data_IF_169225076433
#
_entry.id   IF_169225076433
#
_cell.length_a   1.000
_cell.length_b   1.000
_cell.length_c   1.000
_cell.angle_alpha   90.00
_cell.angle_beta   90.00
_cell.angle_gamma   90.00
#
_symmetry.space_group_name_H-M   'P 1'
#
loop_
_entity.id
_entity.type
_entity.pdbx_description
1 polymer ?
#
# COMPACT_ATOMS: atom_id res chain seq x y z
N UNK A 1 65.78 -27.57 -179.93
CA UNK A 1 65.57 -28.67 -179.00
C UNK A 1 66.93 -28.31 -178.28
N UNK A 2 66.65 -28.02 -176.79
CA UNK A 2 67.79 -27.63 -176.40
C UNK A 2 67.76 -27.72 -174.55
N UNK A 3 67.96 -29.32 -173.99
CA UNK A 3 67.73 -29.80 -172.63
C UNK A 3 68.26 -28.54 -171.66
N UNK A 4 68.53 -27.54 -171.80
CA UNK A 4 68.95 -26.64 -171.22
C UNK A 4 67.90 -25.50 -169.88
N UNK A 5 66.86 -25.93 -170.84
CA UNK A 5 65.53 -24.97 -170.68
C UNK A 5 65.00 -25.92 -169.59
N UNK A 6 64.95 -27.10 -169.32
CA UNK A 6 64.41 -27.85 -168.69
C UNK A 6 64.87 -27.95 -167.06
N UNK A 7 66.26 -27.90 -167.37
CA UNK A 7 66.85 -28.01 -165.84
C UNK A 7 66.55 -26.34 -165.12
N UNK A 8 66.83 -25.59 -165.55
CA UNK A 8 66.55 -24.09 -165.09
C UNK A 8 65.33 -24.23 -164.33
N UNK A 9 63.87 -24.33 -165.03
CA UNK A 9 62.84 -24.41 -164.47
C UNK A 9 62.45 -25.02 -163.39
N UNK A 10 63.35 -26.52 -163.49
CA UNK A 10 63.23 -27.56 -161.91
C UNK A 10 63.75 -26.89 -160.79
N UNK A 11 64.84 -26.46 -161.02
CA UNK A 11 65.71 -25.25 -159.88
C UNK A 11 64.56 -24.01 -159.40
N UNK A 12 64.26 -23.59 -160.16
CA UNK A 12 63.40 -22.56 -159.88
C UNK A 12 62.09 -23.27 -159.16
N UNK A 13 61.64 -24.10 -159.17
CA UNK A 13 60.77 -24.84 -158.76
C UNK A 13 60.98 -25.48 -157.13
N UNK A 14 62.18 -26.25 -157.04
CA UNK A 14 62.64 -26.47 -155.99
C UNK A 14 62.72 -25.18 -155.11
N UNK A 15 63.46 -24.32 -155.76
CA UNK A 15 63.71 -23.33 -154.35
C UNK A 15 62.54 -22.36 -154.28
N UNK A 16 61.54 -22.11 -155.15
CA UNK A 16 60.36 -21.96 -154.73
C UNK A 16 59.27 -22.65 -153.53
N UNK A 17 59.47 -24.18 -153.56
CA UNK A 17 59.01 -24.91 -152.91
C UNK A 17 60.20 -24.83 -151.11
N UNK A 18 61.42 -24.69 -151.32
CA UNK A 18 61.92 -24.39 -150.20
C UNK A 18 61.47 -23.23 -149.62
N UNK A 19 61.60 -22.00 -150.46
CA UNK A 19 61.01 -20.61 -149.83
C UNK A 19 59.45 -21.28 -148.66
N UNK A 20 58.74 -21.31 -149.53
CA UNK A 20 57.28 -22.02 -149.00
C UNK A 20 57.01 -22.61 -147.76
N UNK A 21 58.26 -23.88 -147.75
CA UNK A 21 58.35 -24.60 -146.56
C UNK A 21 59.09 -23.91 -145.30
N UNK A 22 59.67 -22.62 -145.36
CA UNK A 22 60.60 -22.19 -144.45
C UNK A 22 59.95 -20.97 -144.29
N UNK A 23 58.79 -19.88 -144.91
CA UNK A 23 58.48 -19.22 -144.52
C UNK A 23 57.11 -19.96 -143.73
N UNK A 24 56.14 -21.22 -144.10
CA UNK A 24 55.03 -21.78 -143.52
C UNK A 24 55.63 -22.28 -142.25
N UNK A 25 57.13 -23.00 -142.17
CA UNK A 25 57.65 -22.82 -140.98
C UNK A 25 57.85 -21.73 -139.65
N UNK A 26 58.40 -21.01 -139.97
CA UNK A 26 58.77 -19.87 -139.99
C UNK A 26 57.39 -19.11 -139.15
N UNK A 27 56.43 -19.24 -139.93
CA UNK A 27 54.83 -18.88 -139.37
C UNK A 27 54.29 -19.76 -138.31
N UNK A 28 54.64 -20.83 -138.55
CA UNK A 28 53.53 -21.65 -137.37
C UNK A 28 54.75 -21.60 -136.12
N UNK A 29 55.98 -21.51 -136.49
CA UNK A 29 56.82 -21.06 -135.12
C UNK A 29 56.50 -20.09 -134.57
N UNK A 30 56.38 -18.66 -135.25
CA UNK A 30 55.46 -17.62 -134.55
C UNK A 30 54.22 -17.23 -134.01
N UNK A 31 53.42 -18.55 -134.71
CA UNK A 31 52.05 -18.61 -134.11
C UNK A 31 52.08 -19.39 -132.77
N UNK A 32 53.29 -20.57 -132.62
CA UNK A 32 53.82 -21.44 -131.58
C UNK A 32 54.22 -20.08 -130.28
N UNK A 33 54.90 -19.17 -130.85
CA UNK A 33 55.66 -18.61 -129.48
C UNK A 33 54.75 -17.43 -129.20
N UNK A 34 53.64 -17.01 -129.89
CA UNK A 34 52.52 -16.06 -129.81
C UNK A 34 51.97 -16.54 -128.50
N UNK A 35 51.49 -17.78 -129.29
CA UNK A 35 50.26 -18.84 -128.27
C UNK A 35 50.99 -18.84 -127.11
N UNK A 36 52.17 -19.18 -126.61
CA UNK A 36 53.16 -19.38 -125.71
C UNK A 36 53.45 -18.17 -124.41
N UNK A 37 53.61 -17.37 -125.24
CA UNK A 37 53.65 -15.41 -124.90
C UNK A 37 52.39 -15.01 -124.35
N UNK A 38 51.02 -15.50 -125.07
CA UNK A 38 50.08 -15.36 -124.52
C UNK A 38 49.44 -15.85 -123.58
N UNK A 39 49.87 -17.26 -123.63
CA UNK A 39 49.29 -18.38 -122.34
C UNK A 39 50.61 -17.81 -121.13
N UNK A 40 51.71 -17.67 -121.24
CA UNK A 40 52.64 -17.04 -120.17
C UNK A 40 52.26 -15.64 -119.82
N UNK A 41 51.50 -14.89 -120.53
CA UNK A 41 50.95 -12.86 -120.03
C UNK A 41 49.60 -13.60 -119.46
N UNK A 42 48.66 -14.49 -119.67
CA UNK A 42 47.51 -15.32 -118.98
C UNK A 42 47.82 -15.46 -117.81
N UNK A 43 48.96 -16.35 -117.89
CA UNK A 43 49.42 -17.22 -116.52
C UNK A 43 49.69 -16.24 -115.42
N UNK A 44 50.43 -15.05 -115.77
CA UNK A 44 51.32 -14.13 -115.53
C UNK A 44 50.31 -12.74 -114.66
N UNK A 45 49.13 -13.02 -115.41
CA UNK A 45 47.89 -11.93 -115.20
C UNK A 45 47.56 -12.63 -113.42
N UNK A 46 47.17 -14.09 -114.22
CA UNK A 46 46.15 -15.23 -113.08
C UNK A 46 46.94 -15.19 -112.03
N UNK A 47 48.04 -15.23 -111.93
CA UNK A 47 48.94 -15.37 -110.87
C UNK A 47 48.62 -14.56 -109.59
N UNK A 48 48.81 -13.06 -110.17
CA UNK A 48 48.61 -12.30 -108.41
C UNK A 48 46.78 -11.61 -108.23
N UNK A 49 45.96 -12.39 -109.39
CA UNK A 49 44.64 -12.74 -109.50
C UNK A 49 44.11 -13.55 -108.47
N UNK A 50 44.83 -14.79 -108.37
CA UNK A 50 44.49 -16.19 -107.14
C UNK A 50 45.27 -15.72 -106.07
N UNK A 51 46.74 -15.20 -106.09
CA UNK A 51 46.95 -14.69 -104.89
C UNK A 51 46.64 -14.01 -103.66
N UNK A 52 45.58 -12.80 -104.65
CA UNK A 52 44.87 -11.89 -104.11
C UNK A 52 43.47 -12.73 -103.04
N UNK A 53 43.23 -13.69 -104.18
CA UNK A 53 41.65 -13.91 -104.08
C UNK A 53 41.92 -15.48 -102.71
N UNK A 54 43.51 -15.81 -102.60
CA UNK A 54 43.93 -16.88 -102.00
C UNK A 54 44.02 -16.04 -100.62
N UNK A 55 44.48 -15.11 -100.61
CA UNK A 55 44.90 -14.24 -99.65
C UNK A 55 43.41 -13.69 -98.57
N UNK A 56 42.88 -13.08 -99.35
CA UNK A 56 41.24 -12.65 -99.04
C UNK A 56 40.96 -14.10 -98.72
N UNK A 57 40.89 -15.18 -99.00
CA UNK A 57 39.82 -16.22 -98.40
C UNK A 57 40.68 -16.83 -97.22
N UNK A 58 41.95 -16.45 -96.87
CA UNK A 58 43.15 -16.24 -95.37
C UNK A 58 42.24 -15.40 -94.90
N UNK A 59 41.87 -14.24 -94.88
CA UNK A 59 41.22 -13.33 -94.23
C UNK A 59 39.95 -13.29 -93.53
N UNK A 60 39.53 -14.05 -94.54
CA UNK A 60 38.10 -14.50 -94.43
C UNK A 60 37.54 -16.00 -93.62
N UNK A 61 38.71 -16.25 -93.06
CA UNK A 61 38.98 -17.47 -92.83
C UNK A 61 39.32 -17.38 -91.42
N UNK A 62 40.58 -16.20 -91.16
CA UNK A 62 41.16 -15.42 -89.81
C UNK A 62 40.16 -14.65 -89.31
N UNK A 63 39.12 -14.45 -90.02
CA UNK A 63 38.05 -13.29 -89.26
C UNK A 63 36.95 -13.73 -88.87
N UNK A 64 36.66 -15.11 -89.64
CA UNK A 64 35.50 -16.55 -89.36
C UNK A 64 35.78 -17.20 -88.25
N UNK A 65 37.47 -17.34 -87.79
CA UNK A 65 37.74 -18.05 -86.79
C UNK A 65 37.70 -17.02 -85.67
N UNK A 66 38.28 -15.60 -85.96
CA UNK A 66 37.78 -14.52 -84.71
C UNK A 66 36.48 -14.62 -84.17
N UNK A 67 35.56 -14.22 -85.36
CA UNK A 67 34.26 -14.08 -84.77
C UNK A 67 33.52 -15.13 -84.02
N UNK A 68 33.82 -16.27 -84.55
CA UNK A 68 33.23 -17.94 -84.05
C UNK A 68 34.37 -17.76 -82.02
N UNK A 69 35.15 -17.46 -82.17
CA UNK A 69 35.96 -17.22 -80.13
C UNK A 69 35.48 -16.11 -79.94
N UNK A 70 35.15 -14.85 -80.33
CA UNK A 70 34.66 -14.00 -80.18
C UNK A 70 32.88 -14.01 -79.45
N UNK A 71 32.34 -14.91 -80.19
CA UNK A 71 30.58 -15.89 -79.86
C UNK A 71 31.33 -16.84 -78.61
N UNK A 72 31.57 -17.40 -78.49
CA UNK A 72 32.18 -18.38 -77.46
C UNK A 72 32.19 -17.66 -76.38
N UNK A 73 33.14 -16.62 -76.59
CA UNK A 73 33.42 -15.86 -75.34
C UNK A 73 32.30 -15.22 -75.03
N UNK A 74 31.71 -14.58 -75.82
CA UNK A 74 30.61 -13.90 -75.23
C UNK A 74 29.81 -14.46 -74.39
N UNK A 75 29.02 -15.91 -75.13
CA UNK A 75 28.56 -16.76 -74.67
C UNK A 75 29.18 -17.06 -72.86
N UNK A 76 30.82 -17.67 -73.08
CA UNK A 76 30.76 -17.90 -71.55
C UNK A 76 30.53 -16.87 -70.68
N UNK A 77 31.02 -15.61 -71.11
CA UNK A 77 30.56 -14.11 -70.34
C UNK A 77 29.40 -14.21 -69.66
N UNK A 78 28.29 -13.81 -71.00
CA UNK A 78 26.94 -14.05 -70.57
C UNK A 78 26.50 -15.15 -69.71
N UNK A 79 27.21 -16.57 -69.46
CA UNK A 79 26.89 -17.41 -68.60
C UNK A 79 27.35 -17.12 -66.97
N UNK A 80 28.88 -16.36 -67.53
CA UNK A 80 29.20 -16.23 -65.44
C UNK A 80 28.22 -15.18 -65.69
N UNK A 81 27.85 -14.09 -65.97
CA UNK A 81 27.03 -12.67 -65.62
C UNK A 81 25.68 -13.53 -65.06
N UNK A 82 25.05 -14.31 -65.91
CA UNK A 82 23.72 -14.92 -65.25
C UNK A 82 24.35 -15.95 -63.88
N UNK A 83 25.43 -17.00 -63.92
CA UNK A 83 25.43 -17.31 -62.58
C UNK A 83 25.73 -16.50 -61.59
N UNK A 84 26.24 -15.11 -61.80
CA UNK A 84 26.52 -13.80 -60.61
C UNK A 84 25.75 -13.23 -60.33
N UNK A 85 24.55 -13.10 -61.44
CA UNK A 85 23.18 -12.28 -60.89
C UNK A 85 22.56 -13.38 -60.11
N UNK A 86 22.63 -14.58 -60.22
CA UNK A 86 22.39 -15.72 -59.81
C UNK A 86 22.28 -15.67 -57.79
N UNK A 87 23.62 -15.96 -58.32
CA UNK A 87 24.26 -16.12 -56.62
C UNK A 87 23.97 -14.62 -55.38
N UNK A 88 23.95 -13.52 -56.55
CA UNK A 88 23.82 -12.06 -56.26
C UNK A 88 22.12 -12.10 -55.49
N UNK A 89 21.00 -12.67 -55.95
CA UNK A 89 19.51 -12.70 -55.46
C UNK A 89 19.72 -13.23 -54.39
N UNK A 90 20.38 -14.65 -54.68
CA UNK A 90 20.19 -16.02 -53.39
C UNK A 90 20.62 -15.13 -52.02
N UNK A 91 22.11 -14.42 -52.31
CA UNK A 91 23.02 -13.46 -51.27
C UNK A 91 21.60 -12.65 -50.65
N UNK A 92 20.82 -11.97 -51.89
CA UNK A 92 19.62 -10.40 -51.66
C UNK A 92 18.67 -11.50 -50.42
N UNK A 93 18.37 -12.43 -51.14
CA UNK A 93 17.38 -13.07 -49.94
C UNK A 93 17.68 -14.16 -49.03
N UNK A 94 18.71 -14.49 -48.39
CA UNK A 94 19.44 -14.69 -47.39
C UNK A 94 19.27 -13.55 -46.35
N UNK A 95 20.50 -12.50 -47.22
CA UNK A 95 20.45 -10.91 -45.94
C UNK A 95 18.70 -10.35 -45.85
N UNK A 96 17.65 -10.45 -46.51
CA UNK A 96 16.84 -10.14 -46.57
C UNK A 96 15.98 -11.01 -45.17
N UNK A 97 16.06 -12.79 -45.33
CA UNK A 97 15.44 -13.72 -43.91
C UNK A 97 16.72 -12.89 -42.89
N UNK A 98 17.98 -12.92 -42.62
CA UNK A 98 18.22 -12.50 -41.65
C UNK A 98 18.02 -11.11 -41.30
N UNK A 99 17.58 -10.21 -41.96
CA UNK A 99 17.37 -8.38 -40.99
C UNK A 99 15.61 -9.09 -41.03
N UNK A 100 14.91 -9.97 -41.60
CA UNK A 100 13.53 -10.57 -40.85
C UNK A 100 13.55 -11.07 -39.38
N UNK A 101 14.64 -12.10 -39.34
CA UNK A 101 15.11 -12.71 -37.76
C UNK A 101 15.46 -12.08 -37.39
N UNK A 102 16.50 -10.98 -37.53
CA UNK A 102 17.15 -9.79 -36.44
C UNK A 102 15.92 -9.36 -36.19
N UNK A 103 14.89 -7.90 -36.37
CA UNK A 103 14.16 -7.45 -36.04
C UNK A 103 12.67 -8.39 -35.22
N UNK A 104 12.66 -9.95 -35.74
CA UNK A 104 11.74 -10.55 -34.63
C UNK A 104 12.82 -11.02 -33.49
N UNK A 105 13.60 -11.12 -33.48
CA UNK A 105 14.50 -11.63 -32.25
C UNK A 105 14.48 -10.12 -30.96
N UNK A 106 14.80 -8.89 -31.78
CA UNK A 106 14.80 -7.94 -30.94
C UNK A 106 13.58 -7.65 -30.87
N UNK A 107 12.19 -7.75 -31.17
CA UNK A 107 11.00 -7.59 -30.96
C UNK A 107 10.87 -8.11 -29.97
N UNK A 108 11.55 -9.76 -29.75
CA UNK A 108 11.12 -10.91 -28.24
C UNK A 108 11.83 -10.51 -27.32
N UNK A 109 13.00 -9.58 -27.38
CA UNK A 109 13.96 -9.26 -26.77
C UNK A 109 12.89 -8.21 -25.70
N UNK A 110 12.58 -6.78 -26.36
CA UNK A 110 11.64 -5.98 -25.89
C UNK A 110 10.46 -6.56 -24.86
N UNK A 111 9.72 -7.58 -25.89
CA UNK A 111 8.80 -8.27 -24.79
C UNK A 111 8.60 -8.73 -23.51
N UNK A 112 10.20 -9.61 -23.37
CA UNK A 112 10.63 -9.94 -22.73
C UNK A 112 11.28 -8.96 -21.38
N UNK A 113 11.57 -8.16 -21.81
CA UNK A 113 12.35 -7.20 -20.75
C UNK A 113 11.06 -6.35 -20.20
N UNK A 114 9.79 -6.05 -21.23
CA UNK A 114 8.28 -5.02 -20.78
C UNK A 114 8.05 -6.50 -19.19
N UNK A 115 7.90 -7.93 -19.85
CA UNK A 115 7.57 -8.73 -19.16
C UNK A 115 8.44 -8.73 -17.76
N UNK A 116 9.43 -8.68 -17.82
CA UNK A 116 10.29 -8.66 -16.93
C UNK A 116 10.01 -7.21 -15.76
N UNK A 117 9.79 -6.01 -16.44
CA UNK A 117 9.35 -5.18 -15.47
C UNK A 117 8.05 -4.93 -14.43
N UNK A 118 7.49 -5.87 -15.61
CA UNK A 118 5.68 -5.79 -15.24
C UNK A 118 6.01 -7.00 -13.53
N UNK A 119 6.64 -7.34 -14.07
CA UNK A 119 7.10 -8.86 -12.60
C UNK A 119 7.82 -8.02 -12.17
N UNK A 120 9.01 -7.15 -11.83
CA UNK A 120 9.30 -6.48 -11.14
C UNK A 120 8.59 -5.66 -10.08
N UNK A 121 7.70 -4.69 -11.35
CA UNK A 121 6.61 -3.73 -10.43
C UNK A 121 5.68 -4.80 -9.37
N UNK A 122 4.88 -5.77 -10.07
CA UNK A 122 3.98 -6.46 -9.55
C UNK A 122 4.94 -7.17 -8.10
N UNK A 123 5.87 -7.65 -8.10
CA UNK A 123 6.68 -8.10 -6.64
C UNK A 123 6.83 -6.95 -6.00
N UNK A 124 7.17 -5.58 -6.39
CA UNK A 124 7.51 -4.28 -5.50
C UNK A 124 6.06 -3.92 -4.84
N UNK A 125 4.96 -4.02 -5.69
CA UNK A 125 3.69 -3.99 -4.81
C UNK A 125 3.51 -5.18 -3.68
N UNK A 126 3.50 -6.62 -4.07
CA UNK A 126 3.49 -7.36 -3.57
C UNK A 126 3.89 -7.26 -1.61
N UNK A 127 5.48 -6.83 -1.81
CA UNK A 127 6.51 -6.56 -1.15
C UNK A 127 5.93 -5.18 -0.09
N UNK A 128 5.58 -4.39 -0.44
CA UNK A 128 4.65 -3.63 -0.15
C UNK A 128 3.38 -3.82 0.96
N UNK A 129 2.55 -4.37 -0.13
CA UNK A 129 1.23 -5.08 0.69
C UNK A 129 1.48 -5.69 1.76
N UNK A 130 2.33 -6.71 1.91
CA UNK A 130 3.06 -7.83 2.87
C UNK A 130 3.17 -7.27 3.98
N UNK A 131 4.41 -6.07 3.28
CA UNK A 131 4.45 -5.26 4.90
C UNK A 131 3.87 -4.38 5.83
N UNK A 132 3.11 -3.83 4.89
CA UNK A 132 1.59 -2.86 5.37
C UNK A 132 0.88 -4.02 6.37
N UNK A 133 0.96 -5.77 5.65
CA UNK A 133 -0.24 -6.74 6.77
C UNK A 133 0.50 -6.77 7.63
N UNK A 134 2.03 -6.95 7.52
CA UNK A 134 2.60 -7.38 8.90
C UNK A 134 2.61 -6.27 10.14
N UNK A 135 2.93 -4.96 9.98
CA UNK A 135 2.87 -4.14 10.41
C UNK A 135 1.22 -3.65 11.05
N UNK A 136 -0.06 -3.83 10.38
CA UNK A 136 -1.17 -3.97 11.09
C UNK A 136 -1.76 -5.27 12.15
N UNK A 137 -0.72 -6.31 11.36
CA UNK A 137 -0.82 -7.67 12.74
C UNK A 137 0.03 -7.44 13.65
N UNK A 138 0.93 -6.34 13.45
CA UNK A 138 1.45 -6.50 14.83
C UNK A 138 0.92 -5.08 15.43
N UNK A 139 0.06 -4.23 15.30
CA UNK A 139 -0.64 -3.57 15.77
C UNK A 139 -1.71 -4.08 16.62
N UNK A 140 -2.34 -4.97 16.14
CA UNK A 140 -3.23 -5.64 16.69
C UNK A 140 -3.51 -6.42 17.63
N UNK A 141 -1.70 -6.97 17.86
CA UNK A 141 -1.28 -8.01 18.76
C UNK A 141 -0.58 -6.93 19.72
N UNK A 142 -0.41 -6.40 19.93
CA UNK A 142 -0.17 -4.86 20.61
C UNK A 142 -1.50 -4.65 21.49
N UNK A 143 -2.53 -4.08 20.71
CA UNK A 143 -4.19 -3.75 20.98
C UNK A 143 -4.59 -5.16 21.71
N UNK A 144 -4.35 -6.24 21.49
CA UNK A 144 -5.09 -8.02 21.95
C UNK A 144 -4.10 -7.33 23.40
N UNK A 145 -2.71 -7.44 23.58
CA UNK A 145 -1.90 -7.87 24.93
C UNK A 145 -2.60 -6.21 25.84
N UNK A 146 -3.13 -5.15 25.50
CA UNK A 146 -3.56 -4.12 26.09
C UNK A 146 -5.15 -4.38 26.52
N UNK A 147 -5.66 -5.19 25.63
CA UNK A 147 -6.96 -5.75 25.97
C UNK A 147 -6.77 -6.58 27.06
N UNK A 148 -5.84 -7.30 27.09
CA UNK A 148 -5.94 -8.67 28.10
C UNK A 148 -5.48 -8.40 29.70
N UNK A 149 -5.00 -7.50 29.52
CA UNK A 149 -4.39 -7.02 30.73
C UNK A 149 -5.53 -5.72 31.88
N UNK A 150 -6.54 -5.40 30.87
CA UNK A 150 -7.60 -4.55 31.18
C UNK A 150 -8.25 -5.59 31.73
N UNK A 151 -8.73 -6.55 30.82
CA UNK A 151 -9.75 -7.79 31.28
C UNK A 151 -9.48 -8.41 32.62
N UNK A 152 -7.56 -8.68 32.56
CA UNK A 152 -7.33 -8.85 34.30
C UNK A 152 -7.02 -8.37 35.12
N UNK A 153 -7.62 -6.83 34.97
CA UNK A 153 -7.49 -5.75 36.36
C UNK A 153 -8.74 -6.02 36.40
N UNK A 154 -9.90 -5.92 35.62
CA UNK A 154 -11.12 -5.64 35.82
C UNK A 154 -11.74 -7.09 36.72
N UNK A 155 -11.35 -8.13 36.37
CA UNK A 155 -11.08 -9.32 36.86
C UNK A 155 -10.85 -9.94 38.10
N UNK A 156 -9.61 -9.37 38.76
CA UNK A 156 -9.27 -8.52 40.04
C UNK A 156 -10.27 -7.96 40.84
N UNK A 157 -10.96 -6.62 39.79
CA UNK A 157 -11.60 -6.13 41.06
C UNK A 157 -12.85 -6.59 41.39
N UNK A 158 -13.54 -7.40 40.42
CA UNK A 158 -15.07 -7.90 40.32
C UNK A 158 -14.86 -9.09 41.89
N UNK A 159 -13.26 -9.88 42.09
CA UNK A 159 -13.28 -10.77 42.61
C UNK A 159 -13.13 -10.29 43.74
N UNK A 160 -12.39 -8.77 44.24
CA UNK A 160 -12.85 -7.97 45.34
C UNK A 160 -13.72 -7.72 45.75
N UNK A 161 -14.66 -7.36 44.93
CA UNK A 161 -15.86 -6.94 45.67
C UNK A 161 -17.12 -7.99 45.63
N UNK A 162 -16.36 -9.35 45.14
CA UNK A 162 -17.62 -10.59 45.49
C UNK A 162 -17.26 -10.84 47.20
N UNK A 163 -15.81 -10.58 47.53
CA UNK A 163 -14.96 -11.03 48.65
C UNK A 163 -15.58 -10.31 49.61
N UNK A 164 -15.88 -8.72 49.42
CA UNK A 164 -16.19 -7.45 50.41
C UNK A 164 -17.97 -8.39 50.03
N UNK A 165 -18.83 -8.38 49.34
CA UNK A 165 -20.54 -8.98 48.71
C UNK A 165 -20.56 -10.32 50.02
N UNK A 166 -19.60 -11.28 49.84
CA UNK A 166 -19.73 -12.65 50.74
C UNK A 166 -19.01 -12.24 51.93
N UNK A 167 -18.64 -11.53 52.56
CA UNK A 167 -18.44 -11.24 53.66
C UNK A 167 -19.37 -10.34 54.44
N UNK A 168 -19.60 -9.65 53.58
CA UNK A 168 -21.55 -9.05 54.47
C UNK A 168 -22.21 -9.73 54.41
N UNK A 169 -22.55 -10.84 53.40
CA UNK A 169 -23.65 -11.69 53.44
C UNK A 169 -23.59 -12.49 54.46
N UNK A 170 -22.35 -12.75 54.74
CA UNK A 170 -22.13 -14.05 56.42
C UNK A 170 -22.13 -13.01 57.66
N UNK A 171 -21.88 -11.69 57.20
CA UNK A 171 -22.11 -10.72 58.49
C UNK A 171 -23.58 -10.47 58.80
N UNK A 172 -24.42 -10.40 57.62
CA UNK A 172 -26.07 -10.42 57.49
C UNK A 172 -26.55 -11.44 57.92
N UNK A 173 -26.01 -12.80 57.94
CA UNK A 173 -26.62 -14.12 58.23
C UNK A 173 -26.16 -14.28 59.72
N UNK A 174 -24.71 -14.29 60.14
CA UNK A 174 -24.63 -14.14 61.33
C UNK A 174 -25.83 -13.14 62.42
N UNK A 175 -25.95 -12.11 61.52
CA UNK A 175 -27.00 -11.35 62.49
C UNK A 175 -28.78 -11.93 62.66
N UNK A 176 -28.92 -12.25 61.44
CA UNK A 176 -30.50 -13.12 61.19
C UNK A 176 -30.39 -13.86 62.55
N UNK A 177 -29.13 -14.73 62.55
CA UNK A 177 -29.36 -15.67 63.62
C UNK A 177 -29.11 -15.50 64.92
N UNK A 178 -29.22 -14.26 65.09
CA UNK A 178 -28.72 -14.03 66.84
C UNK A 178 -27.83 -14.46 67.18
N UNK A 179 -26.76 -14.72 66.74
CA UNK A 179 -25.19 -14.74 67.02
C UNK A 179 -24.01 -13.93 67.08
N UNK A 180 -24.33 -13.44 68.01
CA UNK A 180 -23.26 -11.55 68.16
C UNK A 180 -23.59 -11.72 69.72
N UNK A 181 -22.40 -11.35 70.24
CA UNK A 181 -22.33 -11.09 71.83
C UNK A 181 -22.60 -9.59 72.15
N UNK A 182 -23.85 -9.00 72.92
CA UNK A 182 -24.27 -8.11 73.18
C UNK A 182 -23.35 -6.82 73.77
N UNK A 183 -22.57 -5.90 73.03
CA UNK A 183 -22.23 -4.94 73.98
C UNK A 183 -22.34 -3.36 72.89
N UNK A 184 -23.50 -3.45 73.23
CA UNK A 184 -23.87 -1.74 72.43
C UNK A 184 -23.19 -0.67 73.60
N UNK A 185 -22.06 0.10 72.63
CA UNK A 185 -21.26 0.78 73.27
C UNK A 185 -22.02 2.19 73.37
N UNK A 186 -23.36 2.17 72.81
CA UNK A 186 -24.49 3.68 73.04
C UNK A 186 -25.45 3.19 73.68
N UNK A 187 -25.69 2.13 74.67
CA UNK A 187 -26.24 1.88 75.40
C UNK A 187 -25.58 1.18 77.05
N UNK A 188 -25.99 2.30 77.93
CA UNK A 188 -24.81 2.24 78.98
C UNK A 188 -25.51 1.10 79.94
N UNK A 189 -26.89 0.53 79.83
CA UNK A 189 -28.01 -0.04 80.69
C UNK A 189 -27.41 -1.56 80.66
N UNK A 190 -26.63 -1.74 79.22
CA UNK A 190 -26.57 -2.81 79.31
C UNK A 190 -27.33 -4.16 79.24
N UNK A 191 -28.72 -3.97 78.99
CA UNK A 191 -29.65 -5.03 78.99
C UNK A 191 -30.65 -4.47 77.76
N UNK A 192 -30.76 -3.92 77.17
CA UNK A 192 -31.54 -3.93 75.55
C UNK A 192 -30.82 -5.24 74.88
N UNK A 193 -32.10 -6.25 74.53
CA UNK A 193 -31.49 -6.73 73.33
C UNK A 193 -31.83 -6.17 72.02
N UNK A 194 -31.71 -4.63 71.72
CA UNK A 194 -32.16 -3.78 70.29
C UNK A 194 -30.81 -3.77 69.81
N UNK A 195 -30.57 -3.44 68.33
CA UNK A 195 -29.99 -3.38 67.33
C UNK A 195 -29.69 -2.44 66.81
N UNK A 196 -28.63 -1.61 65.87
CA UNK A 196 -27.79 -0.70 66.15
C UNK A 196 -28.85 0.09 64.83
N UNK A 197 -29.82 -0.71 63.99
CA UNK A 197 -30.82 -0.40 63.13
C UNK A 197 -32.42 -0.10 64.23
N UNK A 198 -32.25 -0.52 65.58
CA UNK A 198 -32.96 -0.63 66.95
C UNK A 198 -32.75 0.49 67.77
N UNK A 199 -31.72 0.60 67.65
CA UNK A 199 -31.25 1.77 68.64
C UNK A 199 -31.48 3.06 68.53
N UNK A 200 -31.67 3.48 70.17
CA UNK A 200 -32.75 4.37 70.74
C UNK A 200 -32.03 5.79 69.69
N UNK A 201 -30.69 5.63 69.52
CA UNK A 201 -29.86 6.79 68.36
C UNK A 201 -30.14 5.68 66.90
N UNK A 202 -30.69 5.95 66.03
CA UNK A 202 -31.27 5.56 64.85
C UNK A 202 -30.23 6.23 64.04
N UNK A 203 -29.38 7.44 63.79
CA UNK A 203 -28.97 8.39 62.65
C UNK A 203 -27.62 8.85 62.96
N UNK A 204 -26.69 8.66 62.63
CA UNK A 204 -25.34 9.56 62.58
C UNK A 204 -25.67 10.88 61.91
N UNK A 205 -25.53 11.94 62.25
CA UNK A 205 -25.50 13.21 61.92
C UNK A 205 -24.42 13.81 62.27
N UNK A 206 -24.04 14.99 61.54
CA UNK A 206 -22.99 15.77 61.84
C UNK A 206 -23.57 17.84 62.22
N UNK A 207 -22.98 18.09 63.34
CA UNK A 207 -23.36 19.18 63.76
C UNK A 207 -21.99 19.86 63.84
N UNK A 208 -21.59 21.49 63.25
CA UNK A 208 -21.27 22.23 62.55
C UNK A 208 -20.89 23.64 63.99
N UNK A 209 -20.20 23.95 64.60
CA UNK A 209 -19.85 24.66 65.26
C UNK A 209 -18.63 25.36 65.38
N UNK A 210 -18.45 26.60 66.38
CA UNK A 210 -17.00 27.03 66.75
C UNK A 210 -16.27 26.32 67.42
N UNK A 211 -14.90 25.95 67.75
CA UNK A 211 -14.06 25.53 68.40
C UNK A 211 -14.10 25.35 70.24
N UNK A 212 -14.73 26.35 70.46
CA UNK A 212 -15.26 26.64 72.02
C UNK A 212 -16.65 25.71 72.17
N UNK A 213 -17.55 25.45 71.11
CA UNK A 213 -19.01 24.87 71.09
C UNK A 213 -18.41 23.08 71.21
N UNK A 214 -17.50 22.78 70.45
CA UNK A 214 -16.94 21.78 69.61
C UNK A 214 -16.08 21.64 71.29
N UNK A 215 -15.56 21.78 71.66
CA UNK A 215 -14.55 22.09 73.18
C UNK A 215 -15.61 21.53 74.26
N UNK A 216 -17.03 22.67 74.49
CA UNK A 216 -18.16 22.16 75.26
C UNK A 216 -18.87 21.10 75.12
N UNK A 217 -19.16 20.83 73.41
CA UNK A 217 -20.37 19.93 73.68
C UNK A 217 -19.38 18.22 73.90
N UNK A 218 -18.11 17.92 73.67
CA UNK A 218 -17.22 16.55 74.15
C UNK A 218 -16.89 17.55 75.64
N UNK A 219 -17.05 17.98 76.23
CA UNK A 219 -17.10 17.72 77.64
C UNK A 219 -17.99 18.17 78.63
N UNK A 220 -18.89 18.58 78.51
CA UNK A 220 -20.39 18.83 79.07
C UNK A 220 -21.92 18.16 78.10
N UNK A 221 -21.42 17.70 76.93
CA UNK A 221 -22.62 17.18 76.83
C UNK A 221 -23.29 18.38 75.89
N UNK A 222 -24.29 18.13 75.23
CA UNK A 222 -25.65 18.89 74.51
C UNK A 222 -26.51 19.85 75.36
N UNK A 223 -26.38 20.65 74.85
CA UNK A 223 -27.58 21.70 75.77
C UNK A 223 -28.10 22.47 74.47
N UNK A 224 -28.77 21.67 74.50
CA UNK A 224 -29.84 22.56 73.04
C UNK A 224 -30.16 24.09 73.42
N UNK A 225 -30.31 24.61 75.09
CA UNK A 225 -30.81 25.32 75.17
C UNK A 225 -29.85 27.06 75.07
N UNK A 226 -28.73 26.03 75.02
CA UNK A 226 -27.45 26.90 74.58
C UNK A 226 -27.05 26.97 73.46
N UNK A 227 -26.93 26.13 72.55
CA UNK A 227 -26.84 25.53 71.13
C UNK A 227 -28.02 26.40 70.64
N UNK A 228 -28.88 26.33 70.63
CA UNK A 228 -30.25 26.76 69.82
C UNK A 228 -30.44 27.88 69.46
N UNK A 229 -30.11 28.85 68.53
CA UNK A 229 -30.47 30.05 68.06
C UNK A 229 -32.15 30.04 67.87
N UNK A 230 -32.10 31.59 68.54
CA UNK A 230 -33.75 32.12 68.29
C UNK A 230 -34.33 32.18 67.10
N UNK A 231 -35.14 31.35 65.95
CA UNK A 231 -35.79 31.61 64.88
C UNK A 231 -34.62 31.06 63.80
N UNK A 232 -35.06 29.78 63.76
CA UNK A 232 -34.72 28.90 62.75
C UNK A 232 -35.55 28.52 61.84
N UNK A 233 -35.19 27.59 61.14
CA UNK A 233 -36.33 26.80 59.74
C UNK A 233 -37.57 26.47 60.73
N UNK A 234 -37.05 25.27 61.44
CA UNK A 234 -37.48 24.73 62.53
C UNK A 234 -37.90 25.15 64.07
N UNK A 235 -37.55 26.19 64.07
CA UNK A 235 -37.47 26.96 65.63
C UNK A 235 -36.36 26.72 66.41
N UNK A 236 -36.79 26.74 68.04
CA UNK A 236 -35.21 26.18 68.55
C UNK A 236 -35.05 24.99 69.13
N UNK A 237 -34.37 24.23 68.24
CA UNK A 237 -33.50 23.60 68.35
C UNK A 237 -32.16 22.44 67.51
N UNK A 238 -31.97 21.62 68.39
CA UNK A 238 -30.28 21.45 67.75
C UNK A 238 -30.28 20.93 65.99
N UNK A 239 -29.86 21.90 65.43
CA UNK A 239 -29.19 21.38 63.62
C UNK A 239 -28.61 20.20 63.44
N UNK A 240 -28.55 19.49 62.75
CA UNK A 240 -27.00 18.32 62.42
C UNK A 240 -27.72 17.56 60.37
N UNK A 241 -26.91 17.71 60.02
CA UNK A 241 -26.71 16.87 58.82
C UNK A 241 -26.77 16.26 58.52
N UNK A 242 -26.73 15.26 57.33
CA UNK A 242 -26.67 13.73 57.43
C UNK A 242 -24.92 13.90 57.26
N UNK A 243 -24.01 14.89 56.24
CA UNK A 243 -22.92 14.28 55.91
C UNK A 243 -22.35 16.12 56.56
N UNK A 244 -20.85 15.58 56.60
CA UNK A 244 -20.31 16.95 57.07
C UNK A 244 -20.50 18.02 56.25
N UNK A 245 -20.36 18.34 55.13
CA UNK A 245 -19.99 18.73 53.76
C UNK A 245 -21.75 20.02 53.88
N UNK A 246 -22.62 19.41 54.29
CA UNK A 246 -23.96 19.95 54.26
C UNK A 246 -24.01 20.41 55.28
N UNK A 247 -23.19 20.43 56.16
CA UNK A 247 -23.23 21.40 57.39
C UNK A 247 -22.16 23.11 56.61
N UNK A 248 -21.88 23.10 55.55
CA UNK A 248 -21.03 24.60 55.38
C UNK A 248 -21.89 25.72 55.37
N UNK A 249 -23.81 25.69 55.63
CA UNK A 249 -24.26 26.90 55.23
C UNK A 249 -24.74 27.31 56.53
N UNK A 250 -24.50 26.54 57.74
CA UNK A 250 -24.88 26.69 59.09
C UNK A 250 -24.41 27.86 59.60
N UNK A 251 -22.78 27.96 59.78
CA UNK A 251 -22.19 29.25 60.72
C UNK A 251 -21.95 30.50 59.52
N UNK A 252 -22.30 31.30 59.80
CA UNK A 252 -21.94 32.51 59.04
C UNK A 252 -21.08 32.64 58.73
N UNK A 253 -20.25 32.98 57.37
CA UNK A 253 -18.48 32.60 57.05
C UNK A 253 -17.89 34.13 58.31
N UNK A 254 -17.73 33.67 59.67
CA UNK A 254 -16.99 34.84 59.90
C UNK A 254 -15.30 34.49 59.52
N UNK A 255 -15.12 35.51 58.30
CA UNK A 255 -13.25 35.53 58.04
C UNK A 255 -12.80 35.03 59.11
N UNK A 256 -12.07 34.11 59.07
CA UNK A 256 -10.98 33.83 60.23
C UNK A 256 -11.03 32.89 61.22
N UNK A 257 -12.53 32.49 61.28
CA UNK A 257 -12.90 31.09 62.19
C UNK A 257 -12.40 29.33 61.54
N UNK A 258 -11.98 28.69 62.14
CA UNK A 258 -12.17 27.39 61.98
C UNK A 258 -13.27 26.91 62.43
N UNK A 259 -13.92 26.54 61.55
CA UNK A 259 -15.54 25.77 61.67
C UNK A 259 -14.78 24.20 62.75
N UNK A 260 -15.78 23.61 63.44
CA UNK A 260 -15.17 22.42 64.13
C UNK A 260 -16.92 21.31 63.95
N UNK A 261 -16.14 20.36 63.43
CA UNK A 261 -17.59 19.32 63.13
C UNK A 261 -17.50 18.45 64.08
N UNK A 262 -19.03 17.91 64.67
CA UNK A 262 -18.89 16.74 65.86
C UNK A 262 -20.02 15.86 64.94
N UNK A 263 -19.08 14.77 65.32
CA UNK A 263 -20.30 13.55 65.15
C UNK A 263 -21.17 13.15 66.59
N UNK A 264 -22.55 13.29 65.70
CA UNK A 264 -23.54 12.87 66.69
C UNK A 264 -24.27 11.77 66.31
N UNK A 265 -24.37 10.84 67.28
CA UNK A 265 -26.19 10.09 67.00
C UNK A 265 -27.11 10.86 67.78
N UNK A 266 -28.30 10.40 66.73
CA UNK A 266 -29.92 11.40 66.99
C UNK A 266 -30.61 10.15 67.25
N UNK A 267 -31.59 10.36 68.48
CA UNK A 267 -33.04 9.39 68.39
C UNK A 267 -33.98 10.49 68.04
N UNK A 268 -34.49 10.65 66.66
CA UNK A 268 -35.50 10.99 65.86
C UNK A 268 -36.87 10.90 66.28
N UNK A 269 -36.98 9.35 67.20
CA UNK A 269 -38.21 8.92 67.32
C UNK A 269 -39.59 9.45 66.15
N UNK A 270 -40.45 9.64 66.68
CA UNK A 270 -41.18 9.94 65.17
C UNK A 270 -41.35 10.94 64.59
N UNK A 271 -40.97 11.58 63.72
CA UNK A 271 -40.70 12.52 62.85
C UNK A 271 -41.32 12.96 62.16
N UNK A 272 -41.22 14.73 62.22
CA UNK A 272 -41.85 15.49 61.28
C UNK A 272 -41.51 16.19 59.89
N UNK A 273 -41.97 15.57 59.47
CA UNK A 273 -40.94 16.19 57.85
C UNK A 273 -42.05 17.70 57.91
N UNK A 274 -40.53 18.37 57.52
CA UNK A 274 -40.98 19.95 57.07
C UNK A 274 -40.97 20.44 55.74
N UNK A 275 -42.01 20.76 54.85
CA UNK A 275 -41.64 21.24 53.68
C UNK A 275 -41.21 22.90 53.31
N UNK A 276 -41.76 23.97 54.41
CA UNK A 276 -41.26 25.23 54.55
C UNK A 276 -40.80 25.47 55.70
N UNK A 277 -40.42 26.35 56.13
CA UNK A 277 -40.18 27.04 57.46
C UNK A 277 -41.19 27.19 58.24
N UNK A 278 -40.73 26.34 59.82
CA UNK A 278 -41.93 27.14 61.21
C UNK A 278 -40.91 27.48 62.01
N UNK A 279 -40.70 28.70 61.95
CA UNK A 279 -39.56 29.05 63.73
C UNK A 279 -40.15 29.25 64.53
N UNK A 280 -41.90 28.47 64.53
CA UNK A 280 -42.33 28.80 65.84
C UNK A 280 -42.39 27.51 66.91
N UNK A 281 -41.63 26.52 65.93
CA UNK A 281 -41.87 24.94 66.42
C UNK A 281 -40.79 24.91 67.57
N UNK A 282 -41.13 24.40 68.80
CA UNK A 282 -40.44 24.09 70.11
C UNK A 282 -40.70 22.61 70.55
N UNK A 283 -40.41 21.83 71.76
CA UNK A 283 -40.08 21.19 72.17
C UNK A 283 -41.50 20.58 72.62
N UNK A 284 -42.34 21.27 73.12
CA UNK A 284 -43.82 21.00 73.36
C UNK A 284 -44.83 21.00 71.92
N UNK A 285 -44.83 22.06 71.26
CA UNK A 285 -45.49 21.67 70.01
C UNK A 285 -45.05 21.33 69.60
N UNK A 286 -44.06 20.51 69.24
CA UNK A 286 -43.76 19.28 68.38
C UNK A 286 -43.90 18.15 69.00
N UNK A 287 -44.12 17.95 70.46
CA UNK A 287 -44.53 16.81 71.21
C UNK A 287 -46.26 16.56 71.32
N UNK A 288 -47.30 17.89 70.96
CA UNK A 288 -48.21 18.12 71.25
C UNK A 288 -48.92 17.62 69.79
N UNK A 289 -47.96 18.11 68.26
CA UNK A 289 -48.44 17.32 66.97
C UNK A 289 -48.07 16.14 67.06
N UNK A 290 -47.63 15.35 68.29
CA UNK A 290 -47.63 13.94 68.17
C UNK A 290 -45.90 13.56 67.43
N UNK A 291 -45.10 14.23 67.96
CA UNK A 291 -44.05 13.89 67.30
C UNK A 291 -42.35 14.30 68.33
N UNK A 292 -41.43 13.83 67.74
CA UNK A 292 -40.23 13.92 68.75
C UNK A 292 -39.04 14.57 67.93
N UNK A 293 -38.99 14.79 66.82
CA UNK A 293 -38.11 15.37 66.10
C UNK A 293 -38.28 16.19 64.80
N UNK A 294 -37.57 16.88 64.06
CA UNK A 294 -38.17 17.08 62.70
C UNK A 294 -36.95 16.81 61.58
N UNK A 295 -37.50 16.42 60.61
CA UNK A 295 -36.32 16.29 59.41
C UNK A 295 -37.02 17.60 58.48
N UNK A 296 -35.59 18.09 58.28
CA UNK A 296 -35.71 19.49 56.92
C UNK A 296 -35.36 18.75 55.56
N UNK A 297 -35.64 18.89 54.40
CA UNK A 297 -35.35 18.64 53.42
C UNK A 297 -35.81 20.03 52.39
N UNK A 298 -33.94 20.42 52.23
CA UNK A 298 -34.18 21.65 51.29
C UNK A 298 -32.96 22.08 50.09
N UNK A 299 -32.42 22.66 49.71
CA UNK A 299 -31.03 23.05 48.95
C UNK A 299 -30.00 22.47 49.24
N UNK A 300 -29.95 22.48 50.55
CA UNK A 300 -28.55 22.10 50.85
C UNK A 300 -28.45 20.58 51.26
N UNK A 301 -29.69 19.86 51.69
CA UNK A 301 -29.51 18.54 52.01
C UNK A 301 -30.18 18.40 52.63
N UNK A 302 -30.07 16.97 53.57
CA UNK A 302 -30.90 16.55 55.03
C UNK A 302 -30.59 16.94 55.99
N UNK A 303 -31.13 17.27 57.04
CA UNK A 303 -31.30 18.09 58.44
C UNK A 303 -32.19 17.25 59.32
N UNK A 304 -31.61 17.09 60.14
CA UNK A 304 -32.39 16.83 61.32
C UNK A 304 -32.44 17.38 62.57
N UNK A 305 -33.28 18.12 63.43
CA UNK A 305 -33.66 18.56 64.60
C UNK A 305 -34.20 17.99 65.51
N UNK A 306 -33.25 18.18 66.74
CA UNK A 306 -34.09 17.96 67.59
C UNK A 306 -34.43 18.71 68.97
N UNK A 307 -35.03 18.50 69.82
CA UNK A 307 -35.40 19.41 70.72
C UNK A 307 -34.97 19.30 72.23
N UNK A 308 -34.29 17.70 72.50
CA UNK A 308 -34.19 17.32 73.85
C UNK A 308 -32.96 17.06 74.18
N UNK A 309 -31.92 17.39 74.86
CA UNK A 309 -30.91 16.84 75.46
C UNK A 309 -30.39 15.43 74.72
N UNK A 310 -31.44 14.69 75.59
CA UNK A 310 -31.86 13.24 76.08
C UNK A 310 -31.87 12.24 73.98
N UNK A 311 -32.16 13.06 73.20
CA UNK A 311 -32.12 13.14 71.96
C UNK A 311 -30.33 12.97 71.06
N UNK A 312 -29.44 13.12 72.03
CA UNK A 312 -28.06 13.72 71.32
C UNK A 312 -27.40 13.04 72.00
N UNK A 313 -26.38 12.20 71.15
CA UNK A 313 -24.80 11.48 72.04
C UNK A 313 -23.95 12.02 71.15
N UNK A 314 -22.84 12.39 71.67
CA UNK A 314 -21.30 12.97 70.62
C UNK A 314 -20.61 11.51 70.78
N UNK A 315 -20.39 11.13 69.41
CA UNK A 315 -19.88 9.63 68.83
C UNK A 315 -18.58 9.76 68.54
N UNK A 316 -17.95 10.75 67.99
CA UNK A 316 -16.53 10.97 68.18
C UNK A 316 -15.41 12.32 68.34
N UNK A 317 -14.49 12.35 68.55
CA UNK A 317 -13.90 13.87 68.73
C UNK A 317 -14.24 14.54 67.41
N UNK A 318 -14.30 15.76 68.06
CA UNK A 318 -14.41 16.61 67.25
C UNK A 318 -13.36 17.03 66.32
N UNK A 319 -13.89 17.24 64.71
CA UNK A 319 -12.52 17.56 63.42
C UNK A 319 -12.87 18.60 62.91
N UNK A 320 -11.66 18.76 62.35
CA UNK A 320 -12.01 20.15 61.96
C UNK A 320 -12.03 19.94 60.19
N UNK A 321 -13.60 21.00 59.95
CA UNK A 321 -13.86 20.53 58.65
C UNK A 321 -12.53 21.02 57.76
N UNK A 322 -12.40 20.07 56.69
CA UNK A 322 -11.48 21.29 55.82
C UNK A 322 -11.95 21.86 54.82
#
# INVERSE_FOLDING_TARGET
MDLRVRAFRERTRAKARAFRERTNTAQLQRHADEDRQQAARHAAERQPAQDRLDDALHRENALTAVRAMLTLQNEHLSGQTCEQNAAQEELREEHSIAVAEGRRLTAMHEDREVTRRRHEEVNAALSRCSDALSQQIQQLVVANAARQREANVLSGQAADEEGVVRRLERQLRRYANGQHSHFCRNNPHGHSSHWCLQCPYGVIAYHRTTREGAISLERHGVDIDRYARHRNYAGKGLYCACSPEMTKHKVGHQSGRTDWVVKVGLRLGRVLELNHSDSQLSEALVKQRGFDSVIVTDRHGLEYVVYRNDQVRIIGAPFQSP
#
